data_IF_878522527018
#
_entry.id   IF_878522527018
#
_cell.length_a   1.000
_cell.length_b   1.000
_cell.length_c   1.000
_cell.angle_alpha   90.00
_cell.angle_beta   90.00
_cell.angle_gamma   90.00
#
_symmetry.space_group_name_H-M   'P 1'
#
loop_
_entity.id
_entity.type
_entity.pdbx_description
1 polymer ?
#
# COMPACT_ATOMS: atom_id res chain seq x y z
N UNK A 1 15.51 -12.22 15.23
CA UNK A 1 14.48 -12.94 15.43
C UNK A 1 13.39 -12.96 16.15
N UNK A 2 12.02 -13.34 15.13
CA UNK A 2 10.50 -13.10 15.18
C UNK A 2 9.92 -13.81 15.97
N UNK A 3 10.23 -15.03 16.33
CA UNK A 3 9.38 -15.89 17.19
C UNK A 3 9.82 -15.59 18.70
N UNK A 4 8.42 -15.54 19.06
CA UNK A 4 8.12 -15.08 20.69
C UNK A 4 6.80 -15.98 20.78
N UNK A 5 6.61 -16.11 22.48
CA UNK A 5 6.06 -17.23 23.20
C UNK A 5 5.41 -16.14 24.03
N UNK A 6 3.62 -15.89 23.90
CA UNK A 6 2.56 -15.53 24.74
C UNK A 6 1.70 -16.40 24.91
N UNK A 7 1.24 -16.59 25.82
CA UNK A 7 0.14 -17.47 26.67
C UNK A 7 0.64 -19.20 26.21
N UNK A 8 1.83 -19.29 26.12
CA UNK A 8 2.38 -20.53 25.71
C UNK A 8 1.94 -21.05 24.31
N UNK A 9 1.78 -19.64 23.69
CA UNK A 9 1.58 -20.26 21.88
C UNK A 9 2.73 -19.35 21.40
N UNK A 10 3.04 -19.84 20.52
CA UNK A 10 4.60 -19.11 20.03
C UNK A 10 3.35 -18.79 18.40
N UNK A 11 4.28 -17.59 18.63
CA UNK A 11 4.00 -16.11 17.59
C UNK A 11 5.34 -15.80 16.67
N UNK A 12 5.30 -15.15 15.80
CA UNK A 12 6.34 -14.87 14.86
C UNK A 12 5.90 -13.21 14.30
N UNK A 13 6.12 -12.05 15.40
CA UNK A 13 5.66 -11.31 15.16
C UNK A 13 6.31 -10.18 14.16
N UNK A 14 6.04 -9.07 12.94
CA UNK A 14 7.10 -9.02 12.01
C UNK A 14 7.86 -10.02 10.72
N UNK A 15 7.21 -11.16 10.70
CA UNK A 15 7.90 -12.07 9.87
C UNK A 15 7.78 -11.91 8.67
N UNK A 16 7.31 -10.59 7.95
CA UNK A 16 6.66 -10.29 6.84
C UNK A 16 7.65 -9.52 6.20
N UNK A 17 7.96 -8.60 7.39
CA UNK A 17 8.91 -7.17 6.92
C UNK A 17 10.55 -8.08 6.99
N UNK A 18 11.10 -8.87 8.01
CA UNK A 18 12.24 -10.03 8.28
C UNK A 18 11.86 -10.77 6.62
N UNK A 19 11.67 -11.08 6.53
CA UNK A 19 11.04 -12.23 5.39
C UNK A 19 11.40 -11.55 4.29
N UNK A 20 10.91 -10.41 3.78
CA UNK A 20 11.13 -9.28 2.53
C UNK A 20 12.61 -9.18 2.57
N UNK A 21 13.02 -8.36 3.81
CA UNK A 21 14.62 -8.43 3.74
C UNK A 21 15.37 -9.58 3.32
N UNK A 22 14.93 -10.55 3.88
CA UNK A 22 15.88 -11.79 3.51
C UNK A 22 15.61 -12.38 2.18
N UNK A 23 14.53 -12.36 1.72
CA UNK A 23 14.14 -12.57 0.47
C UNK A 23 14.89 -11.76 -0.46
N UNK A 24 14.94 -10.18 -0.86
CA UNK A 24 16.03 -9.12 -1.20
C UNK A 24 17.46 -10.07 -1.10
N UNK A 25 17.68 -10.54 0.36
CA UNK A 25 19.15 -10.81 0.72
C UNK A 25 19.77 -11.95 -0.73
N UNK A 26 18.76 -13.07 -0.70
CA UNK A 26 18.84 -14.29 -1.43
C UNK A 26 18.88 -14.19 -2.31
N UNK A 27 17.99 -13.67 -3.25
CA UNK A 27 17.60 -13.37 -4.62
C UNK A 27 18.74 -12.61 -5.18
N UNK A 28 19.61 -12.02 -4.62
CA UNK A 28 20.61 -11.03 -4.78
C UNK A 28 21.80 -11.95 -4.97
N UNK A 29 21.98 -12.68 -3.92
CA UNK A 29 23.16 -13.85 -3.76
C UNK A 29 23.10 -14.49 -5.05
N UNK A 30 21.47 -15.25 -5.37
CA UNK A 30 21.57 -15.40 -6.50
C UNK A 30 21.09 -15.22 -8.12
N UNK A 31 21.80 -13.64 -7.82
CA UNK A 31 21.48 -13.05 -9.20
C UNK A 31 20.80 -12.81 -10.11
N UNK A 32 19.31 -12.97 -9.11
CA UNK A 32 18.31 -12.58 -9.68
C UNK A 32 18.05 -10.79 -10.39
N UNK A 33 17.36 -10.36 -11.19
CA UNK A 33 17.74 -8.92 -11.48
C UNK A 33 16.29 -8.09 -10.30
N UNK A 34 16.84 -6.90 -10.15
CA UNK A 34 16.51 -5.63 -9.20
C UNK A 34 14.93 -5.79 -9.52
N UNK A 35 14.04 -5.89 -10.36
CA UNK A 35 12.89 -5.89 -10.49
C UNK A 35 12.19 -7.09 -9.82
N UNK A 36 12.65 -8.67 -10.21
CA UNK A 36 12.08 -9.65 -9.58
C UNK A 36 12.46 -9.68 -8.16
N UNK A 37 13.35 -9.11 -7.96
CA UNK A 37 13.83 -8.97 -6.25
C UNK A 37 12.67 -7.95 -5.49
N UNK A 38 12.80 -6.73 -6.41
CA UNK A 38 11.51 -5.97 -5.51
C UNK A 38 9.88 -6.87 -5.53
N UNK A 39 10.11 -6.94 -6.40
CA UNK A 39 8.18 -7.35 -6.71
C UNK A 39 7.94 -8.40 -5.78
N UNK A 40 9.25 -9.56 -5.47
CA UNK A 40 8.83 -10.59 -4.48
C UNK A 40 8.82 -10.38 -3.03
N UNK A 41 9.72 -9.24 -3.01
CA UNK A 41 9.82 -9.08 -1.52
C UNK A 41 8.84 -7.99 -0.80
N UNK A 42 8.20 -7.09 -1.94
CA UNK A 42 6.94 -6.75 -1.83
C UNK A 42 5.97 -7.50 -1.56
N UNK A 43 5.68 -9.21 -2.53
CA UNK A 43 5.22 -9.75 -2.22
C UNK A 43 4.64 -10.71 -0.84
N UNK A 44 6.32 -10.83 -0.35
CA UNK A 44 6.35 -11.10 1.05
C UNK A 44 6.05 -10.23 2.25
N UNK A 45 6.10 -9.08 2.11
CA UNK A 45 5.66 -7.62 3.09
C UNK A 45 4.43 -7.77 3.39
N UNK A 46 3.70 -7.47 1.64
CA UNK A 46 2.43 -7.20 2.21
C UNK A 46 1.08 -8.23 2.04
N UNK A 47 1.46 -9.75 2.52
CA UNK A 47 1.12 -10.67 1.75
C UNK A 47 -0.25 -11.26 3.31
N UNK A 48 -0.20 -10.44 4.52
CA UNK A 48 -0.66 -10.38 5.48
C UNK A 48 -1.40 -9.36 5.48
N UNK A 49 -1.55 -8.36 5.25
CA UNK A 49 -2.30 -7.39 5.05
C UNK A 49 -3.50 -7.55 4.48
N UNK A 50 -4.46 -8.04 3.21
CA UNK A 50 -5.42 -8.47 3.17
C UNK A 50 -6.07 -9.34 4.55
N UNK A 51 -5.75 -9.96 5.71
CA UNK A 51 -6.16 -10.50 6.48
C UNK A 51 -6.81 -9.78 7.57
N UNK A 52 -7.14 -8.21 7.45
CA UNK A 52 -6.86 -7.36 7.92
C UNK A 52 -8.05 -6.58 7.36
N UNK A 53 -8.63 -7.00 6.58
CA UNK A 53 -9.85 -6.73 5.82
C UNK A 53 -11.26 -6.60 6.51
N UNK A 54 -11.11 -8.24 7.29
CA UNK A 54 -12.31 -8.37 7.97
C UNK A 54 -12.63 -7.35 9.11
N UNK A 55 -11.48 -6.18 9.14
CA UNK A 55 -11.90 -5.54 10.58
C UNK A 55 -12.36 -4.29 10.28
N UNK A 56 -13.16 -3.96 8.46
CA UNK A 56 -13.31 -2.90 8.20
C UNK A 56 -12.85 -1.89 7.56
N UNK A 57 -12.56 -2.02 6.37
CA UNK A 57 -11.47 -0.82 5.55
C UNK A 57 -12.68 -0.21 5.36
N UNK A 58 -11.76 1.09 5.38
CA UNK A 58 -12.45 2.29 4.19
C UNK A 58 -11.87 2.37 3.23
N UNK A 59 -12.46 3.13 2.50
CA UNK A 59 -11.96 3.58 1.11
C UNK A 59 -10.77 3.68 0.92
N UNK A 60 -10.27 4.78 2.00
CA UNK A 60 -8.77 5.65 1.45
C UNK A 60 -7.48 4.03 2.22
N UNK A 61 -8.15 2.79 3.37
CA UNK A 61 -7.40 2.03 3.53
C UNK A 61 -7.50 0.92 1.74
N UNK A 62 -8.47 0.98 1.22
CA UNK A 62 -8.54 0.00 0.26
C UNK A 62 -7.83 0.88 -1.00
N UNK A 63 -7.39 2.33 -0.92
CA UNK A 63 -7.02 3.10 -1.84
C UNK A 63 -5.37 2.77 -1.72
N UNK A 64 -5.00 2.64 -0.04
CA UNK A 64 -3.52 2.51 -0.11
C UNK A 64 -3.15 1.21 -0.24
N UNK A 65 -4.56 -0.09 -0.36
CA UNK A 65 -3.57 -1.26 -0.60
C UNK A 65 -3.54 -1.09 -2.11
N UNK A 66 -4.43 -1.01 -2.89
CA UNK A 66 -4.10 -0.91 -4.35
C UNK A 66 -2.81 -0.05 -4.77
N UNK A 67 -2.54 0.96 -3.82
CA UNK A 67 -1.36 1.95 -4.48
C UNK A 67 -0.09 1.40 -4.21
N UNK A 68 -0.02 0.40 -2.60
CA UNK A 68 1.04 -0.20 -2.08
C UNK A 68 1.19 -1.20 -2.84
N UNK A 69 0.63 -1.97 -3.44
CA UNK A 69 0.94 -3.35 -3.88
C UNK A 69 0.84 -3.22 -5.77
N UNK A 70 0.56 -1.87 -6.26
CA UNK A 70 0.91 -1.61 -7.60
C UNK A 70 0.64 -2.20 -8.83
N UNK A 71 1.38 -2.83 -9.53
CA UNK A 71 1.40 -3.63 -10.70
C UNK A 71 1.21 -5.57 -10.48
N UNK A 72 1.39 -5.67 -8.57
CA UNK A 72 1.61 -6.87 -8.14
C UNK A 72 0.17 -7.14 -7.19
N UNK A 73 -0.81 -6.71 -7.86
CA UNK A 73 -1.99 -6.75 -6.88
C UNK A 73 -2.61 -7.75 -7.09
N UNK A 74 -2.49 -8.17 -8.41
CA UNK A 74 -3.13 -9.84 -8.77
C UNK A 74 -2.53 -10.61 -8.06
N UNK A 75 -0.90 -10.99 -8.19
CA UNK A 75 -0.18 -11.69 -7.61
C UNK A 75 -0.37 -11.62 -6.21
N UNK A 76 -0.17 -10.64 -5.20
CA UNK A 76 -0.58 -10.24 -3.87
C UNK A 76 -2.11 -10.78 -3.74
N UNK A 77 -2.86 -11.13 -3.93
CA UNK A 77 -4.39 -11.11 -3.54
C UNK A 77 -4.75 -12.90 -3.89
N UNK A 78 -3.37 -13.64 -5.23
CA UNK A 78 -3.81 -14.88 -5.20
C UNK A 78 -2.69 -15.69 -4.55
N UNK A 79 -1.36 -14.96 -4.40
CA UNK A 79 -0.76 -15.30 -3.01
C UNK A 79 -1.65 -15.34 -1.68
N UNK A 80 -2.00 -14.65 -0.92
CA UNK A 80 -3.18 -14.33 -0.23
C UNK A 80 -3.76 -15.41 0.00
N UNK A 81 -4.89 -15.80 -1.06
CA UNK A 81 -5.00 -16.83 -1.34
C UNK A 81 -4.90 -18.69 -1.28
N UNK A 82 -3.30 -18.16 -1.59
CA UNK A 82 -2.96 -19.52 -1.52
C UNK A 82 -1.96 -20.06 -0.18
N UNK A 83 -2.46 -18.78 0.54
CA UNK A 83 -1.39 -19.25 2.33
C UNK A 83 -2.71 -19.28 3.15
N UNK A 84 -3.53 -19.77 2.76
CA UNK A 84 -4.99 -20.04 3.62
C UNK A 84 -4.64 -21.44 4.09
N UNK A 85 -3.91 -22.14 4.89
CA UNK A 85 -3.18 -23.16 5.47
C UNK A 85 -3.64 -23.88 6.26
N UNK A 86 -5.20 -23.49 6.73
CA UNK A 86 -5.77 -23.56 8.21
C UNK A 86 -6.50 -25.25 7.52
N UNK A 87 -6.53 -26.33 8.60
CA UNK A 87 -7.72 -27.31 8.78
C UNK A 87 -8.58 -27.27 9.08
N UNK A 88 -9.35 -25.95 9.69
CA UNK A 88 -10.56 -25.75 9.85
C UNK A 88 -11.59 -25.16 8.24
N UNK A 89 -12.26 -26.23 7.85
CA UNK A 89 -12.90 -25.95 6.66
C UNK A 89 -13.95 -24.48 6.88
N UNK A 90 -14.55 -24.59 8.74
CA UNK A 90 -15.28 -23.44 8.69
C UNK A 90 -14.72 -21.71 8.54
N UNK A 91 -13.40 -22.01 9.25
CA UNK A 91 -12.62 -21.24 9.48
C UNK A 91 -12.21 -20.64 8.02
N UNK A 92 -11.17 -21.59 7.12
CA UNK A 92 -11.15 -21.18 5.67
C UNK A 92 -11.98 -20.60 4.92
N UNK A 93 -13.60 -21.26 5.02
CA UNK A 93 -14.62 -20.34 4.22
C UNK A 93 -14.61 -18.70 4.72
N UNK A 94 -14.93 -18.75 5.82
CA UNK A 94 -14.96 -17.51 6.01
C UNK A 94 -13.82 -16.60 5.91
N UNK A 95 -12.43 -16.95 5.63
CA UNK A 95 -11.45 -16.20 5.18
C UNK A 95 -11.59 -16.37 3.44
N UNK A 96 -11.78 -17.45 2.99
CA UNK A 96 -11.95 -16.87 1.17
C UNK A 96 -13.38 -16.07 1.16
N UNK A 97 -14.09 -15.88 1.89
CA UNK A 97 -15.74 -15.26 2.05
C UNK A 97 -14.98 -13.81 1.95
N UNK A 98 -14.16 -13.27 2.88
CA UNK A 98 -13.62 -12.35 3.34
C UNK A 98 -12.84 -11.47 2.32
N UNK A 99 -12.44 -12.65 1.67
CA UNK A 99 -11.48 -11.96 0.44
C UNK A 99 -11.94 -11.81 -0.86
N UNK A 100 -13.13 -12.30 -1.19
CA UNK A 100 -13.98 -12.63 -2.28
C UNK A 100 -14.49 -10.73 -2.24
N UNK A 101 -15.17 -10.57 -0.74
CA UNK A 101 -15.54 -9.25 -0.45
C UNK A 101 -14.72 -7.93 -0.96
N UNK A 102 -13.10 -8.38 -0.31
CA UNK A 102 -12.31 -7.07 0.06
C UNK A 102 -11.74 -7.30 -1.95
N UNK A 103 -11.87 -8.05 -2.94
CA UNK A 103 -11.55 -8.09 -3.97
C UNK A 103 -12.75 -7.35 -5.01
N UNK A 104 -14.19 -7.88 -4.13
CA UNK A 104 -15.33 -7.21 -5.13
C UNK A 104 -14.76 -6.05 -4.75
N UNK A 105 -14.65 -5.00 -3.59
CA UNK A 105 -14.43 -3.47 -2.79
C UNK A 105 -13.39 -2.88 -3.43
N UNK A 106 -12.33 -3.72 -4.08
CA UNK A 106 -11.09 -3.17 -4.99
C UNK A 106 -11.53 -2.86 -6.32
N UNK A 107 -12.44 -3.58 -6.79
CA UNK A 107 -13.15 -3.40 -7.89
C UNK A 107 -14.04 -2.59 -8.09
N UNK A 108 -15.08 -1.71 -7.06
CA UNK A 108 -16.05 -0.87 -6.76
C UNK A 108 -14.99 0.51 -6.79
N UNK A 109 -13.90 0.02 -5.97
CA UNK A 109 -12.98 1.73 -5.70
C UNK A 109 -12.25 2.00 -7.28
N UNK A 110 -12.01 0.69 -8.09
CA UNK A 110 -11.33 1.19 -9.38
C UNK A 110 -12.05 1.79 -9.99
N UNK A 111 -13.59 1.53 -10.11
CA UNK A 111 -14.20 1.69 -10.88
C UNK A 111 -14.77 3.40 -10.81
N UNK A 112 -14.77 3.35 -9.49
CA UNK A 112 -15.00 4.92 -9.08
C UNK A 112 -14.08 6.41 -9.37
N UNK A 113 -13.07 5.49 -9.17
CA UNK A 113 -11.61 6.41 -9.35
C UNK A 113 -10.75 5.22 -10.01
N UNK A 114 -10.43 7.02 -11.36
CA UNK A 114 -9.25 5.94 -12.13
C UNK A 114 -8.27 5.41 -11.60
N UNK A 115 -7.89 4.56 -10.72
CA UNK A 115 -7.07 4.80 -9.53
C UNK A 115 -5.43 4.53 -10.30
N UNK A 116 -5.47 4.28 -11.75
CA UNK A 116 -4.12 4.09 -12.22
C UNK A 116 -3.56 5.41 -12.77
N UNK A 117 -4.26 6.14 -12.49
CA UNK A 117 -3.85 7.94 -12.44
C UNK A 117 -4.47 8.86 -11.52
N UNK A 118 -4.02 7.74 -10.08
CA UNK A 118 -3.80 8.97 -8.53
C UNK A 118 -2.85 9.85 -8.90
N UNK A 119 -3.28 11.02 -9.23
CA UNK A 119 -2.12 11.85 -9.22
C UNK A 119 -2.59 13.30 -8.33
N UNK A 120 -2.16 13.81 -7.48
CA UNK A 120 -2.27 15.16 -7.20
C UNK A 120 -2.98 16.10 -7.97
N UNK A 121 -3.85 16.66 -7.07
CA UNK A 121 -4.71 17.74 -7.91
C UNK A 121 -3.82 19.10 -8.23
N UNK A 122 -2.96 19.43 -7.74
CA UNK A 122 -1.78 20.05 -8.48
C UNK A 122 -0.70 19.95 -8.95
N UNK A 123 0.31 19.79 -9.74
CA UNK A 123 1.41 19.73 -10.32
C UNK A 123 2.61 20.18 -9.73
N UNK A 124 3.82 19.39 -9.84
CA UNK A 124 4.83 20.41 -9.58
C UNK A 124 5.08 21.58 -9.82
N UNK A 125 5.11 21.98 -11.75
CA UNK A 125 4.91 22.86 -12.12
C UNK A 125 3.64 24.13 -11.48
N UNK A 126 2.63 23.80 -10.98
CA UNK A 126 1.49 24.78 -10.43
C UNK A 126 2.08 25.13 -8.90
N UNK A 127 3.08 24.43 -8.04
CA UNK A 127 3.47 24.28 -6.92
C UNK A 127 4.66 25.64 -6.98
N UNK A 128 5.96 25.10 -8.23
CA UNK A 128 6.51 25.91 -8.59
C UNK A 128 6.24 27.27 -8.49
N UNK A 129 5.43 27.31 -9.71
CA UNK A 129 4.80 28.81 -10.43
C UNK A 129 3.99 29.44 -8.88
N UNK A 130 3.30 28.88 -7.80
CA UNK A 130 2.05 29.32 -7.02
C UNK A 130 3.86 30.25 -5.83
N UNK A 131 4.33 29.32 -5.44
CA UNK A 131 5.32 29.66 -4.43
C UNK A 131 6.49 29.73 -4.80
N UNK A 132 6.80 30.53 -6.46
CA UNK A 132 8.13 31.09 -6.87
C UNK A 132 9.16 30.36 -6.35
N UNK A 133 9.34 28.94 -6.72
CA UNK A 133 10.72 28.59 -6.32
C UNK A 133 11.24 27.63 -7.07
N UNK A 134 12.31 27.54 -7.12
CA UNK A 134 12.74 26.40 -8.71
C UNK A 134 12.82 24.68 -7.47
N UNK A 135 12.88 24.09 -8.52
CA UNK A 135 12.97 22.27 -8.43
C UNK A 135 13.99 21.74 -7.16
N UNK A 136 13.34 21.26 -6.54
CA UNK A 136 13.99 20.85 -5.05
C UNK A 136 13.31 20.15 -4.35
N UNK A 137 13.90 19.70 -2.94
CA UNK A 137 13.47 19.07 -1.91
C UNK A 137 11.92 19.65 -1.52
N UNK A 138 11.71 21.08 -1.32
CA UNK A 138 10.68 21.75 -0.97
C UNK A 138 9.60 21.47 -2.00
N UNK A 139 9.85 21.40 -3.06
CA UNK A 139 8.68 20.67 -3.94
C UNK A 139 8.49 19.00 -4.08
N UNK A 140 9.36 18.36 -3.91
CA UNK A 140 9.12 17.17 -2.96
C UNK A 140 8.34 16.76 -1.83
N UNK A 141 8.35 17.63 -0.99
CA UNK A 141 8.43 17.40 0.45
C UNK A 141 6.52 18.39 0.23
N UNK A 142 6.01 19.04 -0.48
CA UNK A 142 4.36 19.21 -0.98
C UNK A 142 3.95 18.09 -1.94
N UNK A 143 4.45 17.96 -3.08
CA UNK A 143 4.18 17.10 -3.67
C UNK A 143 3.42 15.57 -2.97
N UNK A 144 4.65 15.16 -1.86
CA UNK A 144 4.39 14.06 -1.05
C UNK A 144 2.89 14.31 0.01
N UNK A 145 3.03 15.16 0.52
CA UNK A 145 1.66 15.78 1.30
C UNK A 145 0.31 15.56 0.44
N UNK A 146 0.47 16.16 -1.09
CA UNK A 146 -0.91 16.36 -1.49
C UNK A 146 -0.56 14.92 -2.37
N UNK A 147 0.25 13.91 -2.63
CA UNK A 147 -0.28 12.56 -3.13
C UNK A 147 -1.35 11.59 -1.75
N UNK A 148 -0.37 12.32 -0.63
CA UNK A 148 -1.16 11.16 0.55
C UNK A 148 -2.27 11.85 0.83
N UNK A 149 -2.78 13.03 0.99
CA UNK A 149 -3.99 13.63 0.81
C UNK A 149 -5.07 12.95 -0.31
N UNK A 150 -4.63 12.60 -1.39
CA UNK A 150 -5.21 11.95 -2.78
C UNK A 150 -5.82 10.61 -2.46
N UNK A 151 -4.66 10.01 -1.73
CA UNK A 151 -4.64 8.26 -1.21
C UNK A 151 -5.90 8.57 -0.25
N UNK A 152 -5.89 9.52 0.72
CA UNK A 152 -6.42 9.45 2.29
C UNK A 152 -8.11 9.66 1.63
N UNK A 153 -8.07 11.00 1.14
CA UNK A 153 -9.85 11.80 0.85
C UNK A 153 -10.27 11.89 -0.65
N UNK A 154 -9.42 10.74 -1.48
CA UNK A 154 -9.67 10.81 -3.05
C UNK A 154 -9.80 11.80 -3.78
N UNK A 155 -10.87 12.36 -4.47
CA UNK A 155 -10.78 13.22 -5.42
C UNK A 155 -11.05 14.67 -4.53
N UNK A 156 -9.86 15.63 -5.01
CA UNK A 156 -9.73 16.62 -4.02
C UNK A 156 -9.78 17.77 -4.93
N UNK A 157 -10.64 19.37 -4.57
CA UNK A 157 -10.40 20.33 -5.41
C UNK A 157 -9.38 21.06 -5.53
N UNK A 158 -9.15 21.42 -6.37
CA UNK A 158 -7.52 22.05 -6.63
C UNK A 158 -7.16 23.24 -5.30
N UNK A 159 -8.64 23.98 -4.74
CA UNK A 159 -8.52 25.12 -3.95
C UNK A 159 -7.81 24.23 -2.80
N UNK A 160 -8.73 22.97 -2.28
CA UNK A 160 -8.41 22.61 -1.12
C UNK A 160 -7.00 22.35 -1.46
N UNK A 161 -6.40 21.37 -2.24
CA UNK A 161 -5.03 21.03 -2.17
C UNK A 161 -4.21 22.02 -1.82
N UNK A 162 -4.70 23.22 -2.79
CA UNK A 162 -3.53 24.62 -2.83
C UNK A 162 -3.78 24.88 -1.61
N UNK A 163 -4.32 24.97 -0.02
CA UNK A 163 -4.78 25.38 1.15
C UNK A 163 -3.49 24.27 2.08
N UNK A 164 -3.74 23.10 1.62
CA UNK A 164 -2.41 21.80 2.41
C UNK A 164 -1.13 22.24 1.77
N UNK A 165 -1.05 22.67 0.34
CA UNK A 165 0.76 22.70 -0.26
C UNK A 165 1.26 24.56 0.92
N UNK A 166 0.00 25.56 1.00
CA UNK A 166 0.91 26.39 1.94
C UNK A 166 0.64 26.15 3.29
N UNK A 167 0.03 25.27 4.00
CA UNK A 167 0.55 24.89 4.96
C UNK A 167 1.63 24.14 5.10
N UNK A 168 1.83 23.10 4.08
CA UNK A 168 3.12 22.32 4.00
C UNK A 168 4.46 23.34 3.87
N UNK A 169 4.15 24.34 3.42
CA UNK A 169 5.19 25.22 2.57
C UNK A 169 5.70 26.09 3.77
N UNK A 170 4.82 26.84 4.73
CA UNK A 170 4.68 27.47 5.72
C UNK A 170 5.63 26.58 6.94
N UNK A 171 5.88 24.83 6.96
CA UNK A 171 6.27 24.20 8.08
C UNK A 171 7.96 23.53 7.62
N UNK A 172 8.10 24.51 6.12
CA UNK A 172 9.64 24.01 5.61
C UNK A 172 10.47 25.11 5.51
#
# INVERSE_FOLDING_TARGET
>A
NTKGIENGKVHFRHHEVVGARMTKKILKGLKYDNKTIEDIALLVEQHLRPHTFKMGWTDSAVRRYIVDAGHMLEDLNELVRADVTTKNKIKAKEIYENLDEMEKRIEEVKAKEELSKIRPALSGDEIMEHFNIQPGPKVGVIMKALYEQRINDGEVSKEDALKLAEETYKNL
#
